data_IF_273631086399
#
_entry.id   IF_273631086399
#
_cell.length_a   1.000
_cell.length_b   1.000
_cell.length_c   1.000
_cell.angle_alpha   90.00
_cell.angle_beta   90.00
_cell.angle_gamma   90.00
#
_symmetry.space_group_name_H-M   'P 1'
#
loop_
_entity.id
_entity.type
_entity.pdbx_description
1 polymer ?
#
# COMPACT_ATOMS: atom_id res chain seq x y z
N UNK A 1 -22.65 3.42 -1.29
CA UNK A 1 -22.08 3.34 -2.92
C UNK A 1 -23.25 2.81 -3.36
N UNK A 2 -23.39 3.71 -4.54
CA UNK A 2 -24.68 2.88 -5.82
C UNK A 2 -23.90 1.73 -5.94
N UNK A 3 -25.07 0.73 -6.89
CA UNK A 3 -24.33 -0.64 -7.30
C UNK A 3 -24.64 -0.02 -8.61
N UNK A 4 -23.52 -0.96 -9.10
CA UNK A 4 -23.64 -0.78 -10.73
C UNK A 4 -24.46 -1.75 -11.76
N UNK A 5 -24.85 -1.16 -12.38
CA UNK A 5 -25.82 -2.23 -13.75
C UNK A 5 -25.38 -1.95 -15.09
N UNK A 6 -25.42 -2.76 -15.89
CA UNK A 6 -25.19 -2.12 -17.43
C UNK A 6 -26.25 -3.14 -18.17
N UNK A 7 -26.56 -2.34 -18.90
CA UNK A 7 -27.74 -2.80 -20.30
C UNK A 7 -27.19 -2.58 -21.48
N UNK A 8 -27.66 -3.67 -22.25
CA UNK A 8 -27.04 -4.19 -23.40
C UNK A 8 -28.40 -3.46 -24.14
N UNK A 9 -28.17 -2.14 -25.23
CA UNK A 9 -28.93 -2.04 -26.19
C UNK A 9 -28.21 -2.39 -27.64
N UNK A 10 -29.12 -1.78 -28.69
CA UNK A 10 -28.78 -2.12 -29.90
C UNK A 10 -27.74 -2.21 -30.66
N UNK A 11 -26.82 -1.58 -30.23
CA UNK A 11 -25.26 -1.01 -30.54
C UNK A 11 -24.57 -0.97 -29.46
N UNK A 12 -24.79 -0.75 -27.87
CA UNK A 12 -24.01 0.08 -27.17
C UNK A 12 -24.38 -0.85 -25.89
N UNK A 13 -23.76 -0.67 -24.27
CA UNK A 13 -23.96 -0.90 -23.57
C UNK A 13 -24.05 0.48 -22.40
N UNK A 14 -25.42 0.56 -22.08
CA UNK A 14 -25.45 1.77 -21.22
C UNK A 14 -25.44 0.98 -19.50
N UNK A 15 -24.62 2.23 -18.68
CA UNK A 15 -24.15 1.99 -17.56
C UNK A 15 -25.05 2.71 -16.40
N UNK A 16 -26.08 2.26 -15.75
CA UNK A 16 -26.31 3.09 -14.48
C UNK A 16 -25.98 2.35 -12.73
N UNK A 17 -26.61 3.68 -12.32
CA UNK A 17 -25.93 3.48 -10.75
C UNK A 17 -27.71 3.08 -10.06
N UNK A 18 -27.77 2.38 -8.78
CA UNK A 18 -28.97 2.73 -8.23
C UNK A 18 -28.35 2.50 -6.74
N UNK A 19 -29.75 3.12 -5.89
CA UNK A 19 -29.57 3.03 -4.56
C UNK A 19 -30.10 1.48 -3.83
N UNK A 20 -29.38 0.91 -2.86
CA UNK A 20 -30.32 -0.57 -2.52
C UNK A 20 -30.75 0.09 -1.43
N UNK A 21 -30.33 1.19 -0.72
CA UNK A 21 -30.51 1.57 0.70
C UNK A 21 -31.62 2.09 1.44
N UNK A 22 -32.57 1.20 1.79
CA UNK A 22 -33.97 1.60 2.08
C UNK A 22 -34.05 2.90 3.13
N UNK A 23 -35.11 3.91 2.79
CA UNK A 23 -35.12 5.30 3.40
C UNK A 23 -34.61 6.18 2.76
N UNK A 24 -34.19 6.03 1.89
CA UNK A 24 -33.82 6.94 1.18
C UNK A 24 -34.55 7.45 0.08
N UNK A 25 -34.47 8.89 -0.14
CA UNK A 25 -35.67 9.47 -1.34
C UNK A 25 -34.94 9.07 -3.19
N UNK A 26 -34.20 7.99 -3.34
CA UNK A 26 -33.33 7.33 -4.00
C UNK A 26 -33.56 5.93 -3.95
N UNK A 27 -34.04 5.24 -3.00
CA UNK A 27 -34.33 3.78 -2.89
C UNK A 27 -34.88 3.24 -4.14
N UNK A 28 -34.39 2.29 -4.65
CA UNK A 28 -35.06 2.00 -6.13
C UNK A 28 -34.92 2.44 -7.35
N UNK A 29 -34.29 3.79 -7.77
CA UNK A 29 -34.04 4.69 -8.97
C UNK A 29 -32.75 4.33 -9.42
N UNK A 30 -33.03 3.92 -10.64
CA UNK A 30 -31.63 3.96 -11.36
C UNK A 30 -31.50 5.42 -12.41
N UNK A 31 -29.81 5.86 -11.75
CA UNK A 31 -29.27 6.88 -12.14
C UNK A 31 -28.77 6.76 -13.65
N UNK A 32 -28.25 7.37 -14.25
CA UNK A 32 -27.56 7.23 -15.70
C UNK A 32 -26.25 7.50 -15.46
N UNK A 33 -25.52 6.73 -15.67
CA UNK A 33 -23.40 6.39 -15.45
C UNK A 33 -23.19 7.69 -15.16
N UNK A 34 -23.53 8.60 -16.36
CA UNK A 34 -22.97 9.66 -17.06
C UNK A 34 -23.25 10.87 -16.16
N UNK A 35 -24.45 11.28 -15.78
CA UNK A 35 -24.63 11.85 -14.35
C UNK A 35 -23.74 11.74 -13.36
N UNK A 36 -23.92 10.34 -12.69
CA UNK A 36 -22.60 10.66 -11.47
C UNK A 36 -21.35 10.86 -11.81
N UNK A 37 -20.92 10.30 -12.95
CA UNK A 37 -19.28 10.50 -13.05
C UNK A 37 -19.30 11.83 -13.43
N UNK A 38 -20.01 12.82 -14.38
CA UNK A 38 -20.17 14.14 -14.13
C UNK A 38 -19.98 14.84 -13.04
N UNK A 39 -21.25 14.70 -11.83
CA UNK A 39 -20.94 15.27 -10.79
C UNK A 39 -19.59 14.81 -9.61
N UNK A 40 -18.96 13.61 -10.14
CA UNK A 40 -17.90 13.41 -9.35
C UNK A 40 -17.11 14.03 -9.87
N UNK A 41 -16.67 14.46 -11.28
CA UNK A 41 -15.56 15.09 -11.95
C UNK A 41 -15.73 16.54 -11.20
N UNK A 42 -16.53 17.38 -11.11
CA UNK A 42 -16.98 18.46 -10.33
C UNK A 42 -16.29 18.50 -8.98
N UNK A 43 -16.71 17.75 -8.27
CA UNK A 43 -16.13 17.08 -6.83
C UNK A 43 -14.34 16.99 -6.68
N UNK A 44 -13.96 16.16 -7.99
CA UNK A 44 -12.42 15.98 -8.10
C UNK A 44 -11.67 17.26 -8.69
N UNK A 45 -12.39 18.18 -9.09
CA UNK A 45 -11.70 19.46 -9.37
C UNK A 45 -12.15 20.70 -8.27
N UNK A 46 -12.81 20.34 -7.36
CA UNK A 46 -13.01 20.96 -5.91
C UNK A 46 -11.85 20.82 -4.87
N UNK A 47 -11.12 19.65 -5.35
CA UNK A 47 -10.63 19.17 -4.16
C UNK A 47 -9.21 19.34 -4.85
N UNK A 48 -8.50 20.34 -4.40
CA UNK A 48 -7.32 21.24 -4.40
C UNK A 48 -6.90 21.36 -2.61
N UNK A 49 -5.51 20.54 -2.35
CA UNK A 49 -5.28 20.59 -0.79
C UNK A 49 -4.35 22.01 -0.87
N UNK A 50 -4.84 22.82 0.20
CA UNK A 50 -3.80 24.52 0.48
C UNK A 50 -1.97 23.85 0.20
N UNK A 51 -1.68 24.54 -0.73
CA UNK A 51 -0.18 24.84 -0.29
C UNK A 51 0.41 24.50 0.76
N UNK A 52 0.18 24.89 2.22
CA UNK A 52 0.47 24.59 3.21
C UNK A 52 0.27 23.56 3.53
N UNK A 53 -0.59 22.70 3.49
CA UNK A 53 -0.66 21.00 4.17
C UNK A 53 0.51 20.11 2.84
N UNK A 54 0.89 20.55 1.50
CA UNK A 54 2.07 19.53 1.27
C UNK A 54 2.86 20.40 1.98
N UNK A 55 3.52 21.01 2.67
CA UNK A 55 4.60 21.63 3.36
C UNK A 55 4.44 20.74 4.77
N UNK A 56 3.60 20.91 5.01
CA UNK A 56 3.20 19.91 6.39
C UNK A 56 3.66 18.14 6.03
N UNK A 57 2.80 17.71 5.33
CA UNK A 57 2.86 16.56 4.38
C UNK A 57 4.58 15.74 4.06
N UNK A 58 5.23 16.78 3.45
CA UNK A 58 6.76 16.65 2.91
C UNK A 58 7.69 16.48 4.33
N UNK A 59 7.15 16.92 5.45
CA UNK A 59 7.94 17.09 6.73
C UNK A 59 7.79 15.78 7.05
N UNK A 60 6.33 15.25 6.94
CA UNK A 60 6.25 13.77 7.54
C UNK A 60 6.48 13.04 7.52
N UNK A 61 6.26 13.17 5.93
CA UNK A 61 6.83 11.74 4.79
C UNK A 61 8.36 11.60 4.63
N UNK A 62 8.67 12.80 4.56
CA UNK A 62 10.95 12.68 5.13
C UNK A 62 11.01 12.27 6.24
N UNK A 63 10.46 12.33 7.63
CA UNK A 63 10.93 11.41 8.85
C UNK A 63 10.33 10.08 8.54
N UNK A 64 9.27 10.01 8.21
CA UNK A 64 8.76 8.44 7.75
C UNK A 64 9.86 7.49 6.69
N UNK A 65 10.22 8.45 5.78
CA UNK A 65 11.57 7.96 4.64
C UNK A 65 12.69 7.56 5.12
N UNK A 66 13.22 8.64 6.24
CA UNK A 66 14.31 8.32 7.05
C UNK A 66 14.38 7.61 7.84
N UNK A 67 13.22 7.28 8.75
CA UNK A 67 12.46 6.02 9.81
C UNK A 67 12.77 4.77 8.85
N UNK A 68 12.20 4.82 8.00
CA UNK A 68 11.80 3.23 6.70
C UNK A 68 13.68 3.09 6.39
N UNK A 69 14.55 3.60 5.71
CA UNK A 69 15.66 3.59 5.28
C UNK A 69 16.79 3.01 7.04
N UNK A 70 16.47 3.82 8.09
CA UNK A 70 17.41 2.83 9.03
C UNK A 70 17.06 2.03 9.32
N UNK A 71 15.45 1.37 9.33
CA UNK A 71 14.54 0.41 10.07
C UNK A 71 15.60 -0.84 8.70
N UNK A 72 15.14 -0.40 7.80
CA UNK A 72 16.15 -1.56 6.55
C UNK A 72 17.46 -1.30 7.13
N UNK A 73 18.45 -0.87 7.02
CA UNK A 73 19.54 -0.84 7.52
C UNK A 73 20.32 -1.59 8.27
N UNK A 74 19.24 -1.38 9.67
CA UNK A 74 19.71 -1.97 10.69
C UNK A 74 18.89 -3.44 10.82
N UNK A 75 17.76 -3.76 10.04
CA UNK A 75 17.63 -5.08 10.05
C UNK A 75 18.90 -5.81 8.61
N UNK A 76 19.23 -5.30 7.75
CA UNK A 76 20.58 -5.76 7.02
C UNK A 76 21.62 -6.24 7.74
N UNK A 77 22.09 -5.29 8.72
CA UNK A 77 22.95 -5.33 9.59
C UNK A 77 22.87 -6.28 10.68
N UNK A 78 21.71 -6.26 11.63
CA UNK A 78 21.28 -7.61 11.69
C UNK A 78 21.75 -9.22 11.88
N UNK A 79 20.97 -8.86 10.04
CA UNK A 79 20.69 -10.27 9.81
C UNK A 79 22.30 -10.75 9.40
N UNK A 80 23.59 -10.06 8.94
CA UNK A 80 24.76 -9.89 8.59
C UNK A 80 25.43 -10.54 10.16
N UNK A 81 25.00 -9.64 10.97
CA UNK A 81 25.25 -10.23 12.21
C UNK A 81 25.38 -11.77 12.79
N UNK A 82 24.11 -11.57 12.43
CA UNK A 82 23.98 -13.27 12.59
C UNK A 82 24.18 -14.25 12.14
N UNK A 83 24.15 -13.98 10.41
CA UNK A 83 25.20 -15.20 9.06
C UNK A 83 26.72 -15.40 10.19
N UNK A 84 27.74 -14.24 10.56
CA UNK A 84 28.76 -14.22 11.22
C UNK A 84 28.48 -15.01 12.72
N UNK A 85 27.77 -15.29 13.28
CA UNK A 85 27.99 -15.59 14.20
C UNK A 85 27.40 -17.66 13.94
N UNK A 86 26.56 -17.76 13.34
CA UNK A 86 26.41 -19.02 12.74
C UNK A 86 27.69 -19.58 11.91
N UNK A 87 28.15 -18.67 10.98
CA UNK A 87 29.13 -19.20 10.75
C UNK A 87 30.41 -19.74 11.53
N UNK A 88 30.52 -19.28 12.70
CA UNK A 88 31.36 -19.30 13.76
C UNK A 88 31.09 -20.64 14.62
N UNK A 89 29.84 -20.65 14.84
CA UNK A 89 29.05 -22.32 15.28
C UNK A 89 29.48 -23.50 14.17
N UNK A 90 29.07 -23.14 13.29
CA UNK A 90 29.57 -24.21 11.89
C UNK A 90 31.08 -24.52 12.01
N UNK A 91 31.72 -23.56 12.37
CA UNK A 91 33.44 -24.35 12.12
C UNK A 91 33.54 -24.41 13.75
N UNK A 92 33.00 -24.21 14.55
CA UNK A 92 32.90 -25.25 16.18
C UNK A 92 32.79 -26.50 15.88
N UNK A 93 31.57 -26.98 15.59
CA UNK A 93 30.98 -28.16 15.23
C UNK A 93 31.43 -28.81 14.27
N UNK A 94 31.98 -28.38 13.32
CA UNK A 94 33.22 -29.21 12.16
C UNK A 94 34.52 -29.60 12.77
N UNK A 95 35.47 -28.60 12.66
CA UNK A 95 36.06 -28.98 14.46
C UNK A 95 36.45 -29.84 15.32
N UNK A 96 34.76 -30.18 15.80
CA UNK A 96 34.84 -31.14 17.13
C UNK A 96 34.21 -32.67 15.64
N UNK A 97 33.57 -32.48 14.67
CA UNK A 97 33.10 -33.72 14.10
C UNK A 97 34.75 -34.53 13.81
N UNK A 98 35.38 -33.34 13.41
CA UNK A 98 36.95 -34.12 12.96
C UNK A 98 37.31 -35.36 14.10
N UNK A 99 37.29 -34.77 15.29
CA UNK A 99 38.09 -35.25 16.46
C UNK A 99 36.98 -36.52 17.24
N UNK A 100 35.94 -36.68 16.85
CA UNK A 100 34.86 -37.56 17.49
C UNK A 100 34.32 -38.77 16.63
N UNK A 101 34.57 -40.28 17.02
CA UNK A 101 34.86 -41.53 16.55
C UNK A 101 33.27 -42.08 17.08
N UNK A 102 32.17 -41.51 18.00
CA UNK A 102 31.08 -42.06 18.16
C UNK A 102 29.62 -41.77 16.93
N UNK A 103 29.45 -42.94 16.27
CA UNK A 103 28.39 -42.33 15.04
C UNK A 103 27.31 -41.71 15.49
N UNK A 104 26.84 -41.92 16.44
CA UNK A 104 25.55 -41.12 17.19
C UNK A 104 25.80 -39.62 17.41
N UNK A 105 26.70 -38.83 17.60
CA UNK A 105 27.40 -37.72 17.60
C UNK A 105 27.57 -37.23 16.46
N UNK A 106 28.60 -37.99 15.60
CA UNK A 106 28.53 -37.63 13.73
C UNK A 106 27.12 -37.21 13.58
N UNK A 107 25.96 -38.32 13.70
CA UNK A 107 25.15 -37.77 13.03
C UNK A 107 23.82 -36.59 13.32
N UNK A 108 24.35 -36.57 14.77
CA UNK A 108 23.68 -35.39 15.56
C UNK A 108 24.46 -34.30 15.20
N UNK A 109 25.90 -33.82 15.26
CA UNK A 109 26.64 -32.61 14.77
C UNK A 109 25.84 -32.29 13.38
N UNK A 110 25.96 -33.58 12.51
CA UNK A 110 25.58 -32.99 10.67
C UNK A 110 24.00 -32.65 10.82
N UNK A 111 23.28 -32.89 11.46
CA UNK A 111 21.67 -32.92 11.64
C UNK A 111 21.63 -31.43 11.68
N UNK A 112 22.64 -30.81 13.17
CA UNK A 112 22.69 -29.77 13.76
C UNK A 112 23.47 -28.36 12.55
N UNK A 113 24.32 -28.84 11.91
CA UNK A 113 25.28 -27.99 10.94
C UNK A 113 24.12 -28.07 9.74
N UNK A 114 22.90 -29.00 9.22
CA UNK A 114 22.59 -28.74 7.99
C UNK A 114 21.22 -27.83 8.25
N UNK A 115 20.95 -27.80 9.82
CA UNK A 115 20.00 -26.72 10.25
C UNK A 115 20.02 -25.25 10.03
N UNK A 116 22.23 -25.32 10.91
CA UNK A 116 22.28 -24.13 10.56
C UNK A 116 22.41 -23.34 9.25
N UNK A 117 22.92 -24.37 8.42
CA UNK A 117 22.86 -23.78 7.30
C UNK A 117 21.59 -23.30 6.16
N UNK A 118 20.63 -23.77 6.54
CA UNK A 118 19.52 -23.47 6.50
C UNK A 118 19.09 -22.11 6.52
N UNK A 119 19.31 -21.94 8.00
CA UNK A 119 19.05 -20.55 8.53
C UNK A 119 20.06 -19.63 7.70
N UNK A 120 21.15 -19.81 7.70
CA UNK A 120 22.19 -19.05 6.86
C UNK A 120 21.78 -18.74 5.68
N UNK A 121 21.19 -19.37 4.85
CA UNK A 121 21.15 -19.20 3.58
C UNK A 121 19.88 -18.23 3.87
N UNK A 122 18.87 -18.59 4.31
CA UNK A 122 17.36 -17.81 4.85
C UNK A 122 18.02 -16.21 5.19
N UNK A 123 18.65 -16.27 5.88
CA UNK A 123 19.21 -14.91 6.10
C UNK A 123 20.06 -14.01 5.02
N UNK A 124 21.13 -14.75 4.34
CA UNK A 124 21.80 -14.22 3.16
C UNK A 124 20.54 -13.84 2.29
N UNK A 125 19.46 -13.93 1.83
CA UNK A 125 18.46 -13.88 1.36
C UNK A 125 17.66 -12.75 1.71
N UNK A 126 17.21 -12.51 2.83
CA UNK A 126 17.01 -11.29 3.85
C UNK A 126 17.76 -10.00 3.42
N UNK A 127 18.79 -10.70 3.61
CA UNK A 127 19.84 -9.49 3.83
C UNK A 127 19.78 -8.81 2.25
N UNK A 128 19.92 -9.62 1.35
CA UNK A 128 20.26 -9.51 0.06
C UNK A 128 18.46 -8.52 -0.48
N UNK A 129 17.28 -9.00 -0.01
CA UNK A 129 16.39 -8.25 -0.27
C UNK A 129 15.87 -7.18 0.20
N UNK A 130 16.55 -7.24 1.20
CA UNK A 130 16.68 -5.46 2.28
C UNK A 130 17.10 -4.50 1.06
N UNK A 131 16.70 -3.84 0.06
CA UNK A 131 16.70 -3.03 -0.82
C UNK A 131 16.54 -1.68 -0.46
N UNK A 132 17.77 -0.93 -0.75
CA UNK A 132 17.42 0.47 -0.59
C UNK A 132 16.23 0.79 -1.64
N UNK A 133 15.46 1.56 -1.29
CA UNK A 133 15.12 2.57 -2.28
C UNK A 133 15.27 2.91 -3.86
N UNK A 134 14.72 2.53 -4.72
CA UNK A 134 15.70 2.10 -6.47
C UNK A 134 15.62 3.87 -6.39
N UNK A 135 14.83 4.67 -6.09
CA UNK A 135 14.32 6.06 -6.48
C UNK A 135 14.66 7.00 -5.33
N UNK A 136 14.97 8.66 -5.38
CA UNK A 136 15.07 9.28 -4.26
C UNK A 136 13.92 9.53 -3.82
N UNK A 137 13.62 10.07 -2.65
CA UNK A 137 12.62 10.74 -1.69
C UNK A 137 12.00 11.77 -3.11
N UNK A 138 12.71 12.44 -3.06
CA UNK A 138 11.77 13.62 -3.72
C UNK A 138 11.25 13.47 -4.88
N UNK A 139 11.38 12.27 -5.74
CA UNK A 139 11.36 11.94 -6.82
C UNK A 139 9.49 11.46 -6.88
N UNK A 140 10.05 10.22 -5.81
CA UNK A 140 8.51 9.79 -5.33
C UNK A 140 7.55 10.67 -4.54
N UNK A 141 7.78 11.58 -3.65
CA UNK A 141 7.12 12.40 -3.15
C UNK A 141 6.46 13.33 -3.97
N UNK A 142 7.39 14.03 -5.32
CA UNK A 142 6.50 14.67 -6.55
C UNK A 142 6.09 14.06 -7.09
N UNK A 143 5.66 13.03 -7.30
CA UNK A 143 5.16 12.16 -8.15
C UNK A 143 4.14 12.13 -7.47
N UNK A 144 3.65 11.67 -6.16
CA UNK A 144 2.59 11.62 -5.66
C UNK A 144 1.60 13.07 -4.89
N UNK A 145 2.80 13.90 -4.63
CA UNK A 145 2.09 15.21 -4.85
C UNK A 145 0.78 15.68 -5.49
N UNK A 146 1.75 15.89 -7.17
CA UNK A 146 1.05 15.78 -8.32
C UNK A 146 0.02 15.68 -8.32
N UNK A 147 0.19 13.95 -8.00
CA UNK A 147 -0.91 13.15 -7.85
C UNK A 147 -2.33 14.30 -7.05
N UNK A 148 -1.78 14.55 -5.62
CA UNK A 148 -2.75 15.03 -4.65
C UNK A 148 -3.34 16.32 -5.40
N UNK A 149 -2.21 17.00 -6.34
CA UNK A 149 -2.56 18.12 -6.69
C UNK A 149 -3.50 18.61 -7.80
N UNK A 150 -3.87 17.65 -8.71
CA UNK A 150 -4.49 16.88 -9.57
C UNK A 150 -5.54 16.41 -9.88
N UNK A 151 -6.12 15.24 -8.84
CA UNK A 151 -6.80 14.01 -8.99
C UNK A 151 -8.06 13.49 -9.96
N UNK A 152 -8.42 14.79 -11.16
CA UNK A 152 -9.23 14.86 -12.09
C UNK A 152 -8.51 14.54 -13.02
N UNK A 153 -6.71 14.78 -13.35
CA UNK A 153 -6.14 14.15 -14.27
C UNK A 153 -5.89 12.58 -14.95
N UNK A 154 -5.77 12.12 -13.83
CA UNK A 154 -5.92 10.69 -13.30
C UNK A 154 -7.19 10.16 -13.39
N UNK A 155 -8.54 10.45 -13.02
CA UNK A 155 -9.80 10.14 -13.40
C UNK A 155 -10.07 10.35 -14.68
N UNK A 156 -9.58 10.95 -15.74
CA UNK A 156 -9.87 10.79 -17.01
C UNK A 156 -8.69 10.05 -17.63
N UNK A 157 -7.74 9.59 -17.17
CA UNK A 157 -7.10 8.75 -17.97
C UNK A 157 -8.10 7.06 -18.26
N UNK A 158 -7.80 6.47 -19.02
CA UNK A 158 -8.27 5.21 -18.85
C UNK A 158 -7.87 3.83 -18.99
N UNK A 159 -7.54 4.35 -17.71
CA UNK A 159 -6.01 3.54 -16.89
C UNK A 159 -7.38 3.41 -15.40
N UNK A 160 -8.30 2.30 -15.39
CA UNK A 160 -8.82 1.68 -14.23
C UNK A 160 -8.24 1.32 -13.36
N UNK A 161 -6.54 1.43 -13.15
CA UNK A 161 -5.78 1.39 -11.25
C UNK A 161 -5.69 3.02 -11.47
N UNK A 162 -5.64 3.87 -11.88
CA UNK A 162 -5.45 5.27 -11.93
C UNK A 162 -6.86 5.66 -11.03
N UNK A 163 -8.39 5.34 -12.30
CA UNK A 163 -9.28 5.58 -11.04
C UNK A 163 -9.46 4.77 -9.54
N UNK A 164 -9.49 3.51 -9.46
CA UNK A 164 -9.48 2.93 -8.22
C UNK A 164 -8.66 4.13 -7.39
N UNK A 165 -7.33 4.47 -8.15
CA UNK A 165 -6.26 4.83 -6.45
C UNK A 165 -6.54 6.53 -6.32
N UNK A 166 -6.93 7.07 -6.84
CA UNK A 166 -7.98 8.25 -7.25
C UNK A 166 -8.74 7.70 -5.88
N UNK A 167 -10.11 7.32 -5.80
CA UNK A 167 -11.38 6.55 -5.18
C UNK A 167 -10.48 6.82 -3.80
N UNK A 168 -9.61 5.84 -3.42
CA UNK A 168 -8.60 5.17 -2.70
C UNK A 168 -7.76 6.54 -1.59
N UNK A 169 -7.67 7.17 -2.07
CA UNK A 169 -6.35 8.41 -1.68
C UNK A 169 -7.19 9.68 -1.69
N UNK A 170 -8.31 10.31 -2.28
CA UNK A 170 -8.77 11.31 -2.12
C UNK A 170 -10.14 11.43 -1.26
N UNK A 171 -10.57 9.74 -0.95
CA UNK A 171 -11.67 9.76 0.03
C UNK A 171 -11.36 8.84 0.89
N UNK A 172 -11.12 9.27 2.55
CA UNK A 172 -11.41 8.16 3.29
C UNK A 172 -12.73 6.65 3.86
N UNK A 173 -13.50 7.71 3.44
CA UNK A 173 -14.61 6.71 3.62
C UNK A 173 -15.85 6.59 1.95
N UNK A 174 -16.74 5.86 1.96
CA UNK A 174 -17.57 5.61 0.78
C UNK A 174 -17.98 6.86 0.66
N UNK A 175 -17.92 7.72 -0.66
CA UNK A 175 -19.43 9.04 -0.77
C UNK A 175 -20.43 8.52 -1.03
N UNK A 176 -21.38 9.14 -0.37
CA UNK A 176 -23.03 8.81 -0.61
C UNK A 176 -23.01 10.12 -1.58
N UNK A 177 -24.34 9.80 -2.55
CA UNK A 177 -24.84 10.19 -3.60
C UNK A 177 -26.09 10.55 -2.93
N UNK A 178 -26.40 11.55 -3.74
CA UNK A 178 -27.62 12.28 -3.75
C UNK A 178 -27.98 13.13 -4.76
N UNK A 179 -29.26 12.59 -5.90
CA UNK A 179 -29.40 13.16 -7.16
C UNK A 179 -29.94 14.76 -6.48
N UNK A 180 -29.65 15.62 -7.50
CA UNK A 180 -29.47 17.06 -7.23
C UNK A 180 -28.70 17.80 -6.28
N UNK A 181 -28.18 17.06 -5.07
CA UNK A 181 -27.29 17.23 -4.45
C UNK A 181 -26.12 17.06 -4.84
N UNK A 182 -24.86 18.26 -5.19
CA UNK A 182 -23.30 18.16 -4.96
C UNK A 182 -22.54 16.72 -3.93
N UNK A 183 -21.63 15.93 -4.74
CA UNK A 183 -21.20 14.88 -3.60
C UNK A 183 -20.92 16.03 -2.64
N UNK A 184 -21.37 15.57 -1.14
CA UNK A 184 -20.49 15.74 0.07
C UNK A 184 -19.67 15.12 0.50
N UNK A 185 -18.40 15.55 0.60
CA UNK A 185 -17.29 14.59 1.82
C UNK A 185 -17.38 14.44 2.54
N UNK A 186 -18.37 13.51 3.04
CA UNK A 186 -17.92 13.10 4.73
C UNK A 186 -17.14 13.67 5.98
N UNK A 187 -17.25 14.91 6.46
CA UNK A 187 -16.54 15.68 7.09
C UNK A 187 -15.67 14.51 8.34
N UNK A 188 -14.41 15.04 8.43
CA UNK A 188 -13.90 13.76 9.44
C UNK A 188 -14.34 13.95 10.55
N UNK A 189 -14.88 12.88 11.22
CA UNK A 189 -15.61 12.55 12.63
C UNK A 189 -14.14 12.68 13.52
N UNK A 190 -13.97 14.05 14.17
CA UNK A 190 -12.86 13.83 15.08
C UNK A 190 -13.82 13.54 16.57
N UNK A 191 -12.90 12.46 16.71
CA UNK A 191 -13.54 12.23 18.23
C UNK A 191 -12.99 13.01 19.15
N UNK A 192 -13.22 13.70 19.69
CA UNK A 192 -12.54 14.71 20.47
C UNK A 192 -12.72 13.89 21.94
N UNK A 193 -11.30 13.31 22.34
CA UNK A 193 -11.32 12.21 23.38
C UNK A 193 -10.98 13.41 24.38
N UNK A 194 -12.22 13.91 25.26
CA UNK A 194 -11.92 14.70 26.50
C UNK A 194 -11.83 13.43 27.61
#
# INVERSE_FOLDING_TARGET
MPHSASVKGRSKHYGYFFCKTKGRSEHRKNIRKEVIEEDFEHLLRSIQPAPSLFHVARAMFEELWTQRLALAKGAKKRSRARITTLERKMATLTDRLVNTDSETLINAYESQIKRLEIERVELHEIAAQTEVPRRPFDKVFRTACNFFANPWKLWVSDNYAHKRLVLRLAFPSTLPYQRNEDFEPQKPHYHSNT
#
